data_IF_974942962928
#
_entry.id   IF_974942962928
#
_cell.length_a   1.000
_cell.length_b   1.000
_cell.length_c   1.000
_cell.angle_alpha   90.00
_cell.angle_beta   90.00
_cell.angle_gamma   90.00
#
_symmetry.space_group_name_H-M   'P 1'
#
loop_
_entity.id
_entity.type
_entity.pdbx_description
1 polymer ?
#
# COMPACT_ATOMS: atom_id res chain seq x y z
N UNK A 1 -17.15 -0.24 -8.19
CA UNK A 1 -15.44 0.84 -8.18
C UNK A 1 -14.88 0.31 -6.73
N UNK A 2 -13.82 0.28 -6.51
CA UNK A 2 -13.21 0.21 -4.58
C UNK A 2 -12.99 1.09 -4.26
N UNK A 3 -13.29 1.16 -3.31
CA UNK A 3 -13.40 2.78 -2.42
C UNK A 3 -11.48 2.59 -1.59
N UNK A 4 -10.43 3.57 -1.84
CA UNK A 4 -9.39 3.03 -1.25
C UNK A 4 -9.36 4.65 -0.11
N UNK A 5 -9.06 3.91 0.94
CA UNK A 5 -8.82 5.62 2.39
C UNK A 5 -7.44 5.13 2.74
N UNK A 6 -6.77 6.29 3.53
CA UNK A 6 -5.74 6.74 3.56
C UNK A 6 -5.60 7.01 5.12
N UNK A 7 -4.04 6.31 5.50
CA UNK A 7 -3.84 7.00 6.67
C UNK A 7 -3.12 8.18 6.60
N UNK A 8 -3.00 8.81 7.70
CA UNK A 8 -2.23 10.14 7.71
C UNK A 8 -0.51 9.85 7.41
N UNK A 9 0.02 8.69 7.89
CA UNK A 9 1.21 8.35 7.36
C UNK A 9 1.90 8.27 6.34
N UNK A 10 0.20 7.47 5.42
CA UNK A 10 0.95 7.28 4.04
C UNK A 10 0.27 8.62 3.34
N UNK A 11 -0.49 9.48 3.60
CA UNK A 11 -0.36 10.98 3.29
C UNK A 11 1.29 11.70 3.13
N UNK A 12 1.43 11.31 4.93
CA UNK A 12 2.61 12.11 4.43
C UNK A 12 4.21 11.54 3.91
N UNK A 13 3.85 10.25 3.55
CA UNK A 13 4.27 9.61 2.50
C UNK A 13 4.61 9.89 1.30
N UNK A 14 3.23 10.45 0.76
CA UNK A 14 2.83 11.10 -0.80
C UNK A 14 3.77 12.40 -0.58
N UNK A 15 3.22 13.39 0.31
CA UNK A 15 3.92 14.34 0.23
C UNK A 15 5.33 14.62 0.18
N UNK A 16 5.62 14.06 0.70
CA UNK A 16 7.59 13.66 0.94
C UNK A 16 7.55 13.21 -0.83
N UNK A 17 7.40 13.19 -1.30
CA UNK A 17 7.55 11.50 -2.79
C UNK A 17 8.13 12.77 -3.37
N UNK A 18 8.86 12.16 -4.41
CA UNK A 18 9.35 13.05 -5.70
C UNK A 18 7.56 13.26 -7.07
N UNK A 19 8.33 14.05 -7.58
CA UNK A 19 6.57 14.10 -8.54
C UNK A 19 6.72 12.75 -9.18
N UNK A 20 7.48 12.00 -9.55
CA UNK A 20 7.50 11.18 -10.77
C UNK A 20 7.31 9.82 -9.79
N UNK A 21 7.21 9.67 -8.45
CA UNK A 21 6.52 8.98 -7.94
C UNK A 21 5.20 9.31 -7.76
N UNK A 22 4.94 10.51 -7.51
CA UNK A 22 3.65 10.95 -6.83
C UNK A 22 2.22 10.58 -8.45
N UNK A 23 3.17 10.66 -9.69
CA UNK A 23 2.54 10.22 -11.04
C UNK A 23 2.17 9.03 -10.78
N UNK A 24 2.76 8.06 -10.89
CA UNK A 24 2.80 6.42 -10.52
C UNK A 24 1.66 6.45 -9.31
N UNK A 25 2.03 6.83 -8.02
CA UNK A 25 1.33 6.34 -7.15
C UNK A 25 -0.59 6.98 -7.47
N UNK A 26 -0.44 7.98 -8.41
CA UNK A 26 -1.77 8.17 -9.05
C UNK A 26 -2.71 7.43 -10.27
N UNK A 27 -1.19 6.93 -10.80
CA UNK A 27 -2.09 6.00 -11.89
C UNK A 27 -2.50 4.73 -11.15
N UNK A 28 -1.62 4.37 -10.53
CA UNK A 28 -1.87 2.92 -9.78
C UNK A 28 -3.61 3.14 -8.75
N UNK A 29 -3.79 4.17 -8.25
CA UNK A 29 -5.16 4.27 -7.32
C UNK A 29 -5.86 4.64 -8.63
N UNK A 30 -5.77 4.85 -9.55
CA UNK A 30 -7.05 4.98 -10.79
C UNK A 30 -6.98 3.06 -10.93
N UNK A 31 -5.66 2.22 -11.63
CA UNK A 31 -5.83 1.32 -11.95
C UNK A 31 -6.82 0.17 -10.71
N UNK A 32 -6.28 0.66 -9.42
CA UNK A 32 -7.03 -0.28 -7.91
C UNK A 32 -8.09 0.50 -8.32
N UNK A 33 -9.34 1.36 -8.41
CA UNK A 33 -9.93 1.43 -8.56
C UNK A 33 -10.95 1.03 -9.47
N UNK A 34 -10.47 0.91 -11.44
CA UNK A 34 -11.29 1.11 -12.02
C UNK A 34 -11.08 -0.61 -12.48
N UNK A 35 -9.71 -1.39 -12.48
CA UNK A 35 -9.56 -2.79 -12.71
C UNK A 35 -10.72 -3.39 -12.19
N UNK A 36 -11.72 -5.19 -12.49
CA UNK A 36 -12.19 -5.23 -11.56
C UNK A 36 -11.22 -6.65 -10.94
N UNK A 37 -9.98 -7.05 -11.80
CA UNK A 37 -8.98 -7.87 -10.95
C UNK A 37 -7.39 -7.24 -10.66
N UNK A 38 -7.06 -7.12 -9.70
CA UNK A 38 -5.63 -6.51 -9.05
C UNK A 38 -4.89 -7.69 -9.55
N UNK A 39 -4.27 -7.30 -10.47
CA UNK A 39 -2.67 -8.26 -10.93
C UNK A 39 -1.63 -8.50 -9.72
N UNK A 40 -1.20 -9.68 -9.32
CA UNK A 40 -0.41 -9.87 -8.31
C UNK A 40 1.15 -8.75 -8.62
N UNK A 41 1.27 -8.50 -9.38
CA UNK A 41 1.75 -7.31 -10.31
C UNK A 41 1.99 -6.15 -9.63
N UNK A 42 0.75 -5.57 -9.33
CA UNK A 42 0.41 -4.60 -9.11
C UNK A 42 0.54 -4.73 -7.53
N UNK A 43 -0.14 -5.64 -6.83
CA UNK A 43 0.08 -5.96 -5.38
C UNK A 43 0.25 -7.36 -5.18
N UNK A 44 0.65 -7.47 -4.24
CA UNK A 44 1.33 -9.06 -3.75
C UNK A 44 0.85 -9.21 -2.44
N UNK A 45 0.29 -10.48 -2.35
CA UNK A 45 0.56 -10.87 -0.63
C UNK A 45 1.42 -10.84 -0.03
N UNK A 46 1.68 -10.27 1.28
CA UNK A 46 3.05 -10.60 1.98
C UNK A 46 2.68 -11.96 2.68
N UNK A 47 3.34 -12.84 2.77
CA UNK A 47 3.90 -14.25 3.40
C UNK A 47 3.60 -13.28 5.04
N UNK A 48 2.32 -14.39 5.45
CA UNK A 48 2.82 -14.21 7.16
C UNK A 48 1.55 -13.17 7.57
N UNK A 49 1.33 -12.35 6.83
CA UNK A 49 1.07 -11.04 6.94
C UNK A 49 -0.58 -10.87 6.61
N UNK A 50 -1.36 -9.97 6.94
CA UNK A 50 -2.87 -9.64 6.50
C UNK A 50 -2.89 -8.47 5.01
N UNK A 51 -1.32 -8.22 5.22
CA UNK A 51 -1.36 -7.33 4.00
C UNK A 51 -0.53 -7.72 3.10
N UNK A 52 -1.18 -6.50 1.96
CA UNK A 52 -0.45 -6.59 0.63
C UNK A 52 0.31 -5.39 0.19
N UNK A 53 1.55 -5.59 -0.27
CA UNK A 53 2.68 -4.99 -0.95
C UNK A 53 2.44 -4.37 -2.69
N UNK A 54 2.58 -2.97 -2.39
CA UNK A 54 2.27 -2.59 -4.18
C UNK A 54 3.90 -1.99 -4.12
N UNK A 55 4.33 -2.01 -5.00
CA UNK A 55 5.99 -1.82 -5.67
C UNK A 55 5.50 -1.29 -6.33
N UNK A 56 6.47 -0.15 -6.61
CA UNK A 56 6.72 1.46 -7.40
C UNK A 56 8.04 1.60 -7.20
N UNK A 57 8.81 1.31 -8.69
CA UNK A 57 10.01 0.82 -8.82
C UNK A 57 10.14 2.58 -9.75
N UNK A 58 10.64 3.62 -9.47
CA UNK A 58 10.84 4.69 -10.19
C UNK A 58 12.28 5.40 -9.11
N UNK A 59 13.57 5.39 -9.83
CA UNK A 59 14.23 5.33 -9.25
C UNK A 59 15.03 4.96 -8.24
N UNK A 60 14.26 4.58 -6.91
CA UNK A 60 14.48 3.69 -5.60
C UNK A 60 13.36 2.87 -5.70
N UNK A 61 13.05 1.37 -5.08
CA UNK A 61 12.23 0.79 -4.67
C UNK A 61 11.43 1.43 -3.79
N UNK A 62 10.42 1.57 -4.23
CA UNK A 62 9.55 2.01 -3.04
C UNK A 62 8.40 0.94 -3.06
N UNK A 63 7.87 1.37 -1.33
CA UNK A 63 6.69 0.06 -1.04
C UNK A 63 5.92 0.81 -0.38
N UNK A 64 4.67 0.00 -0.60
CA UNK A 64 3.45 0.96 -0.12
C UNK A 64 2.59 -0.76 0.72
N UNK A 65 2.54 -0.60 1.83
CA UNK A 65 1.45 -1.42 2.50
C UNK A 65 0.13 -1.20 2.97
N UNK A 66 -1.09 -1.97 1.96
CA UNK A 66 -2.45 -2.06 2.14
C UNK A 66 -3.03 -3.34 3.16
N UNK A 67 -4.35 -3.02 3.66
CA UNK A 67 -4.90 -3.74 4.07
C UNK A 67 -6.14 -3.56 3.58
N UNK A 68 -6.85 -4.71 3.56
CA UNK A 68 -7.96 -4.99 2.53
C UNK A 68 -8.99 -5.18 3.74
N UNK A 69 -9.61 -3.82 3.87
CA UNK A 69 -11.22 -3.85 5.65
C UNK A 69 -12.42 -4.57 5.35
N UNK A 70 -12.62 -5.27 3.97
CA UNK A 70 -14.02 -6.01 4.01
C UNK A 70 -13.60 -7.88 3.26
N UNK A 71 -12.54 -8.07 2.55
CA UNK A 71 -12.40 -9.51 2.43
C UNK A 71 -11.12 -9.17 2.09
N UNK A 72 -10.78 -10.56 2.51
CA UNK A 72 -8.78 -11.63 2.72
C UNK A 72 -8.51 -11.08 1.20
N UNK A 73 -9.24 -11.51 -0.12
CA UNK A 73 -8.21 -11.46 -1.46
C UNK A 73 -9.05 -9.47 -1.74
N UNK A 74 -7.48 -9.29 -2.47
CA UNK A 74 -7.49 -7.89 -2.68
C UNK A 74 -8.42 -7.39 -4.06
N UNK A 75 -8.46 -8.46 -5.18
CA UNK A 75 -9.73 -8.48 -5.92
C UNK A 75 -10.87 -8.09 -5.58
N UNK A 76 -11.56 -9.04 -4.80
CA UNK A 76 -12.90 -9.00 -4.48
C UNK A 76 -12.86 -7.96 -2.98
N UNK A 77 -12.35 -7.41 -2.71
CA UNK A 77 -12.28 -5.92 -1.89
C UNK A 77 -12.78 -5.00 -2.10
N UNK A 78 -13.76 -4.41 -1.56
CA UNK A 78 -14.45 -3.12 -2.15
C UNK A 78 -13.68 -2.02 -1.60
N UNK A 79 -13.10 -2.28 -0.27
CA UNK A 79 -12.76 -1.00 1.00
C UNK A 79 -10.88 -1.21 0.97
N UNK A 80 -9.90 -0.72 0.35
CA UNK A 80 -9.13 -0.89 0.94
C UNK A 80 -7.71 -0.08 1.28
N UNK A 81 -7.41 0.06 2.48
CA UNK A 81 -6.80 0.86 3.50
C UNK A 81 -5.21 0.99 3.26
N UNK A 82 -4.64 2.14 2.47
CA UNK A 82 -3.27 2.26 2.49
C UNK A 82 -2.30 3.18 4.16
N UNK A 83 -1.82 2.12 4.18
CA UNK A 83 -1.20 2.29 5.38
C UNK A 83 0.06 2.86 5.59
N UNK A 84 0.91 3.00 5.22
CA UNK A 84 2.01 3.47 4.86
C UNK A 84 2.76 2.95 3.58
N UNK A 85 4.22 4.18 3.30
CA UNK A 85 5.36 3.74 2.50
C UNK A 85 6.55 4.21 2.61
N UNK A 86 7.22 3.63 1.62
CA UNK A 86 9.12 4.07 2.31
C UNK A 86 9.57 3.37 1.09
N UNK A 87 10.76 3.89 1.27
CA UNK A 87 12.01 3.40 0.30
C UNK A 87 12.42 1.82 1.00
N UNK A 88 12.80 0.80 0.11
CA UNK A 88 13.22 -0.37 0.91
C UNK A 88 14.46 -0.23 0.76
N UNK A 89 15.50 -0.29 1.76
CA UNK A 89 16.66 -0.23 1.92
C UNK A 89 17.29 -1.91 2.16
N UNK A 90 17.17 -2.23 3.30
CA UNK A 90 17.40 -3.34 3.68
C UNK A 90 16.45 -4.53 4.47
N UNK A 91 16.27 -6.32 4.80
CA UNK A 91 15.43 -6.81 5.27
C UNK A 91 15.18 -6.22 6.21
N UNK A 92 16.24 -5.82 6.98
CA UNK A 92 15.68 -5.40 8.75
C UNK A 92 14.77 -4.24 8.21
N UNK A 93 14.77 -3.36 8.08
CA UNK A 93 14.26 -2.08 7.83
C UNK A 93 12.89 -2.60 6.93
N UNK A 94 13.01 -3.48 6.25
CA UNK A 94 11.48 -4.02 5.38
C UNK A 94 10.81 -4.36 6.61
N UNK A 95 11.23 -5.01 7.35
CA UNK A 95 10.69 -5.78 9.14
C UNK A 95 10.11 -5.16 9.76
N UNK A 96 10.58 -3.78 9.86
CA UNK A 96 10.77 -2.60 11.00
C UNK A 96 8.58 -2.29 10.23
N UNK A 97 8.75 -1.65 8.79
CA UNK A 97 8.12 -0.95 8.12
C UNK A 97 6.39 -1.79 8.40
N UNK A 98 6.70 -3.60 8.17
CA UNK A 98 5.66 -3.93 8.22
C UNK A 98 5.01 -4.03 9.47
N UNK A 99 6.03 -4.30 10.63
CA UNK A 99 5.45 -3.88 12.08
C UNK A 99 4.69 -2.43 12.31
N UNK A 100 5.31 -1.66 11.45
CA UNK A 100 4.98 0.15 11.79
C UNK A 100 3.44 0.08 10.73
N UNK A 101 3.45 -0.91 10.10
CA UNK A 101 2.00 -0.83 9.62
C UNK A 101 1.06 -1.50 10.40
N UNK A 102 1.47 -2.93 10.92
CA UNK A 102 0.63 -3.27 11.99
C UNK A 102 0.12 -2.50 13.08
N UNK A 103 0.87 -1.78 13.32
CA UNK A 103 0.72 -0.50 14.73
C UNK A 103 -0.33 0.35 13.87
N UNK A 104 -0.09 0.77 12.38
CA UNK A 104 -0.97 2.02 12.36
C UNK A 104 -2.35 1.55 12.18
N UNK A 105 -2.60 0.30 11.13
CA UNK A 105 -3.76 -0.36 11.47
C UNK A 105 -4.38 -0.53 12.93
N UNK A 106 -4.11 -0.79 14.08
CA UNK A 106 -4.40 -1.04 15.46
C UNK A 106 -4.80 0.58 15.63
N UNK A 107 -4.25 1.30 15.60
CA UNK A 107 -4.74 2.89 15.79
C UNK A 107 -5.79 3.78 15.03
N UNK A 108 -5.80 3.03 13.91
CA UNK A 108 -6.82 3.33 12.70
C UNK A 108 -8.22 2.82 13.42
N UNK A 109 -8.12 1.54 13.95
CA UNK A 109 -9.50 0.83 14.17
C UNK A 109 -9.83 1.44 15.34
N UNK A 110 -9.23 2.11 16.07
CA UNK A 110 -9.60 2.41 17.90
C UNK A 110 -10.86 3.69 17.15
#
# INVERSE_FOLDING_TARGET
>A
MRNLQFTDEFLEFINQSESNVKTKINYLFEVMKTQSVINSKVAKKLVNTDFYEIRIQVNNEHRVIVFTLDHDNITQSKEILFLNGFIKKSTKDYDKQIKKAAKILEKWKE
#
